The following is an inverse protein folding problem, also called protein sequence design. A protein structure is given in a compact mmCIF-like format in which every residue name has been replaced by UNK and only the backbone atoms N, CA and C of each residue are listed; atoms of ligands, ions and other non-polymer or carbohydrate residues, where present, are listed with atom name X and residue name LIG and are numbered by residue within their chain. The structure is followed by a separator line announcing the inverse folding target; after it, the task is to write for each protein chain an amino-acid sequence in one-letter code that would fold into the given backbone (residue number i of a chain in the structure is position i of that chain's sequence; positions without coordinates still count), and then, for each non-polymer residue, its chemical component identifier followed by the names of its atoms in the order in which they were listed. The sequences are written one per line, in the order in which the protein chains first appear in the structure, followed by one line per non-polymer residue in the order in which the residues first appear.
data_IF_199714997887
#
_entry.id   IF_199714997887
#
_cell.length_a   1.000
_cell.length_b   1.000
_cell.length_c   1.000
_cell.angle_alpha   90.00
_cell.angle_beta   90.00
_cell.angle_gamma   90.00
#
_symmetry.space_group_name_H-M   'P 1'
#
loop_
_entity.id
_entity.type
_entity.pdbx_description
1 polymer ?
#
# COMPACT_ATOMS: atom_id res chain seq x y z
N UNK A 1 13.47 2.44 -26.77
CA UNK A 1 14.23 3.00 -25.59
C UNK A 1 15.67 2.39 -25.59
N UNK A 2 16.77 2.88 -26.34
CA UNK A 2 17.87 2.72 -25.97
C UNK A 2 19.12 3.36 -26.26
N UNK A 3 18.66 5.13 -25.96
CA UNK A 3 19.44 5.66 -26.62
C UNK A 3 21.20 6.42 -25.80
N UNK A 4 20.53 5.97 -24.42
CA UNK A 4 21.55 5.90 -23.32
C UNK A 4 22.68 5.00 -22.97
N UNK A 5 21.71 3.30 -23.15
CA UNK A 5 22.64 2.29 -23.18
C UNK A 5 21.93 1.72 -21.72
N UNK A 6 21.10 2.87 -21.11
CA UNK A 6 20.25 2.49 -19.88
C UNK A 6 18.94 1.42 -20.18
N UNK A 7 18.86 0.77 -19.01
CA UNK A 7 17.68 -0.18 -19.27
C UNK A 7 16.68 0.29 -18.03
N UNK A 8 15.55 0.63 -18.09
CA UNK A 8 14.37 0.91 -17.05
C UNK A 8 13.50 -0.04 -16.88
N UNK A 9 13.56 -0.93 -15.93
CA UNK A 9 12.22 -1.73 -15.63
C UNK A 9 11.66 -1.75 -13.77
N UNK A 10 10.58 -1.68 -14.32
CA UNK A 10 9.49 -1.21 -12.73
C UNK A 10 9.23 -2.72 -12.19
N UNK A 11 9.06 -2.77 -11.18
CA UNK A 11 8.80 -3.63 -10.16
C UNK A 11 7.44 -3.53 -9.52
N UNK A 12 6.10 -3.83 -9.58
CA UNK A 12 4.87 -4.06 -9.20
C UNK A 12 4.68 -4.90 -8.12
N UNK A 13 4.69 -4.66 -6.54
CA UNK A 13 4.54 -4.98 -5.70
C UNK A 13 3.26 -5.17 -5.48
N UNK A 14 2.32 -6.25 -5.40
CA UNK A 14 0.63 -6.24 -4.89
C UNK A 14 1.19 -5.85 -3.14
N UNK A 15 -0.33 -6.40 -2.39
CA UNK A 15 0.30 -6.13 -0.90
C UNK A 15 1.09 -7.05 -0.24
N UNK A 16 2.23 -6.41 0.18
CA UNK A 16 3.16 -7.46 0.96
C UNK A 16 3.14 -6.55 2.51
N UNK A 17 3.22 -7.24 3.73
CA UNK A 17 3.32 -6.84 4.77
C UNK A 17 4.80 -6.29 5.11
N UNK A 18 5.18 -5.08 5.43
CA UNK A 18 6.68 -4.47 5.77
C UNK A 18 6.26 -3.61 7.07
N UNK A 19 7.65 -2.85 7.32
CA UNK A 19 7.54 -2.37 8.42
C UNK A 19 7.06 -1.19 7.98
N UNK A 20 7.03 -0.76 6.52
CA UNK A 20 6.64 0.93 6.38
C UNK A 20 4.76 0.98 6.72
N UNK A 21 4.33 -0.46 6.15
CA UNK A 21 3.13 -0.40 5.81
C UNK A 21 2.22 -1.00 6.85
N UNK A 22 2.65 -1.90 8.02
CA UNK A 22 2.30 -2.25 9.02
C UNK A 22 1.22 -1.80 9.91
N UNK A 23 0.11 -1.91 10.30
CA UNK A 23 -1.16 -2.10 10.98
C UNK A 23 -1.07 -0.88 11.92
N UNK A 24 -0.59 -0.78 13.30
CA UNK A 24 0.29 0.61 13.66
C UNK A 24 0.46 1.75 13.12
N UNK A 25 1.53 1.52 11.97
CA UNK A 25 2.11 2.72 11.33
C UNK A 25 0.92 3.54 11.20
N UNK A 26 0.01 2.59 9.76
CA UNK A 26 -0.76 2.87 9.20
C UNK A 26 -2.10 3.86 10.46
N UNK A 27 -2.76 2.77 10.90
CA UNK A 27 -3.70 4.07 12.16
C UNK A 27 -2.93 5.24 12.70
N UNK A 28 -1.99 5.60 12.75
CA UNK A 28 -0.57 6.30 13.36
C UNK A 28 -1.59 7.33 12.24
N UNK A 29 -0.74 6.92 11.04
CA UNK A 29 -0.92 8.07 10.00
C UNK A 29 -1.97 8.38 9.78
N UNK A 30 -3.51 7.71 9.81
CA UNK A 30 -4.45 8.59 9.52
C UNK A 30 -4.96 9.54 10.69
N UNK A 31 -4.89 8.71 11.91
CA UNK A 31 -5.25 9.88 12.96
C UNK A 31 -4.27 10.82 12.63
N UNK A 32 -2.96 11.05 12.20
CA UNK A 32 -2.15 12.35 12.48
C UNK A 32 -3.05 13.31 11.11
N UNK A 33 -3.45 12.67 9.84
CA UNK A 33 -3.86 13.35 9.02
C UNK A 33 -5.31 14.13 9.59
N UNK A 34 -6.17 13.10 10.16
CA UNK A 34 -7.26 14.15 11.01
C UNK A 34 -6.95 15.12 11.51
N UNK A 35 -6.22 14.62 12.28
CA UNK A 35 -5.51 16.32 13.35
C UNK A 35 -5.54 17.32 12.82
N UNK A 36 -4.44 17.44 11.76
CA UNK A 36 -3.88 18.15 10.80
C UNK A 36 -4.83 18.45 9.80
N UNK A 37 -6.71 18.21 9.49
CA UNK A 37 -7.29 18.46 8.45
C UNK A 37 -7.63 19.78 9.05
N UNK A 38 -8.87 20.95 8.15
CA UNK A 38 -8.85 21.83 8.04
C UNK A 38 -10.17 22.18 9.14
N UNK A 39 -10.57 22.90 9.85
CA UNK A 39 -11.64 23.07 9.80
C UNK A 39 -13.06 22.77 9.56
N UNK A 40 -13.18 23.31 8.63
CA UNK A 40 -14.61 22.96 7.54
C UNK A 40 -14.07 21.66 6.75
N UNK A 41 -13.44 20.45 6.08
CA UNK A 41 -13.34 19.63 6.25
C UNK A 41 -13.90 18.66 7.37
N UNK A 42 -13.35 19.22 8.69
CA UNK A 42 -13.50 18.61 10.15
C UNK A 42 -15.22 18.74 10.24
N UNK A 43 -15.39 19.82 9.59
CA UNK A 43 -17.32 20.20 10.03
C UNK A 43 -18.00 19.40 8.71
N UNK A 44 -17.62 19.30 7.65
CA UNK A 44 -18.01 18.41 6.81
C UNK A 44 -18.15 17.15 6.78
N UNK A 45 -17.42 16.00 7.29
CA UNK A 45 -17.11 14.92 7.46
C UNK A 45 -17.61 14.86 8.61
N UNK A 46 -17.66 15.37 9.99
CA UNK A 46 -18.07 15.74 11.34
C UNK A 46 -16.58 14.48 12.13
N UNK A 47 -17.10 15.14 13.37
CA UNK A 47 -16.02 14.38 14.37
C UNK A 47 -16.75 12.48 13.86
N UNK A 48 -17.27 12.15 13.77
CA UNK A 48 -18.07 10.71 13.53
C UNK A 48 -17.49 10.33 12.59
N UNK A 49 -16.47 10.54 11.69
CA UNK A 49 -15.59 9.89 10.62
C UNK A 49 -14.37 9.84 11.41
N UNK A 50 -13.79 10.12 12.68
CA UNK A 50 -12.48 9.77 13.18
C UNK A 50 -13.45 9.27 14.74
N UNK A 51 -13.64 9.16 14.93
CA UNK A 51 -14.11 8.88 16.44
C UNK A 51 -14.73 7.45 16.58
N UNK A 52 -13.72 6.77 17.70
CA UNK A 52 -13.33 5.32 18.09
C UNK A 52 -15.14 5.37 18.51
N UNK A 53 -15.93 5.96 18.57
CA UNK A 53 -17.10 5.42 19.81
C UNK A 53 -18.42 5.28 18.96
N UNK A 54 -18.45 6.36 17.93
CA UNK A 54 -19.51 6.68 17.00
C UNK A 54 -19.58 6.61 15.87
N UNK A 55 -18.80 5.58 14.86
CA UNK A 55 -18.29 5.17 13.85
C UNK A 55 -19.49 5.45 13.06
N UNK A 56 -19.64 6.26 12.17
CA UNK A 56 -20.60 5.98 10.72
C UNK A 56 -19.94 4.49 10.07
N UNK A 57 -21.33 3.84 9.53
CA UNK A 57 -20.79 2.39 8.95
C UNK A 57 -20.24 2.74 7.70
N UNK A 58 -20.11 4.05 7.01
CA UNK A 58 -19.42 4.22 5.87
C UNK A 58 -17.04 4.36 5.84
N UNK A 59 -17.18 4.59 7.11
CA UNK A 59 -15.67 4.98 7.22
C UNK A 59 -15.46 3.54 8.14
N UNK A 60 -15.87 3.32 8.91
CA UNK A 60 -15.73 2.21 9.34
C UNK A 60 -14.88 1.19 8.31
N UNK A 61 -15.69 0.99 7.03
CA UNK A 61 -15.59 0.30 6.19
C UNK A 61 -14.06 0.56 5.62
N UNK A 62 -13.40 2.06 5.33
CA UNK A 62 -12.29 1.93 5.11
C UNK A 62 -11.26 1.81 5.38
N UNK A 63 -11.16 2.55 6.35
CA UNK A 63 -10.19 2.05 8.16
C UNK A 63 -10.35 0.10 7.95
N UNK A 64 -11.48 -0.73 8.43
CA UNK A 64 -11.34 -1.68 8.99
C UNK A 64 -10.45 -2.85 7.38
N UNK A 65 -11.26 -1.92 6.16
CA UNK A 65 -10.44 -2.55 5.02
C UNK A 65 -9.13 -2.58 4.54
N UNK A 66 -8.51 -1.34 5.14
CA UNK A 66 -7.61 -0.61 4.58
C UNK A 66 -6.26 -1.70 5.83
N UNK A 67 -7.01 -1.82 7.24
CA UNK A 67 -6.66 -2.41 8.08
C UNK A 67 -6.04 -4.29 7.70
N UNK A 68 -7.54 -4.87 7.31
CA UNK A 68 -7.77 -6.23 6.43
C UNK A 68 -6.97 -6.09 5.45
N UNK A 69 -6.38 -5.54 4.35
CA UNK A 69 -5.51 -5.82 3.45
C UNK A 69 -4.75 -5.78 4.32
N UNK A 70 -4.15 -5.10 4.85
CA UNK A 70 -2.24 -4.74 5.36
C UNK A 70 -2.33 -6.19 6.40
N UNK A 71 -3.01 -6.73 6.88
CA UNK A 71 -3.37 -8.04 7.94
C UNK A 71 -2.97 -8.95 6.84
N UNK A 72 -4.04 -9.42 5.59
CA UNK A 72 -4.04 -10.22 4.92
C UNK A 72 -2.74 -10.46 4.02
N UNK A 73 -2.10 -9.49 3.83
CA UNK A 73 -1.32 -8.93 2.76
C UNK A 73 0.22 -10.20 2.96
N UNK A 74 1.15 -10.20 2.12
CA UNK A 74 2.12 -11.64 2.33
C UNK A 74 3.03 -11.11 3.01
N UNK A 75 3.31 -11.83 4.01
CA UNK A 75 4.31 -11.68 5.07
C UNK A 75 6.11 -12.08 4.34
N UNK A 76 6.31 -12.65 3.74
CA UNK A 76 7.23 -13.50 2.98
C UNK A 76 7.29 -12.48 1.55
N UNK A 77 8.52 -11.87 1.71
CA UNK A 77 9.30 -11.01 0.69
C UNK A 77 9.76 -11.48 0.05
N UNK A 78 9.75 -12.66 0.15
CA UNK A 78 11.27 -13.40 -0.89
C UNK A 78 10.51 -13.25 -2.51
N UNK A 79 9.25 -13.15 -2.94
CA UNK A 79 8.59 -12.97 -4.26
C UNK A 79 9.14 -11.72 -4.90
N UNK A 80 9.19 -10.58 -4.05
CA UNK A 80 9.71 -9.39 -4.36
C UNK A 80 11.13 -9.09 -4.85
N UNK A 81 12.22 -10.07 -3.68
CA UNK A 81 13.23 -9.51 -3.82
C UNK A 81 13.74 -10.75 -4.52
N UNK A 82 13.29 -11.61 -5.15
CA UNK A 82 13.69 -12.71 -6.27
C UNK A 82 13.39 -11.86 -7.19
N UNK A 83 12.15 -11.34 -7.84
CA UNK A 83 12.03 -10.34 -8.82
C UNK A 83 13.27 -9.54 -9.05
N UNK A 84 13.45 -8.72 -7.84
CA UNK A 84 14.56 -7.69 -7.88
C UNK A 84 15.41 -8.90 -8.84
N UNK A 85 16.21 -9.58 -8.05
CA UNK A 85 17.14 -10.47 -8.33
C UNK A 85 17.07 -10.93 -10.29
N UNK A 86 16.21 -11.52 -10.27
CA UNK A 86 15.96 -11.47 -11.69
C UNK A 86 15.97 -10.10 -12.85
N UNK A 87 15.58 -9.29 -12.01
CA UNK A 87 15.43 -8.01 -13.03
C UNK A 87 16.85 -7.63 -13.19
N UNK A 88 17.29 -7.42 -12.19
CA UNK A 88 19.03 -7.32 -12.53
C UNK A 88 20.77 -8.51 -12.92
N UNK A 89 19.72 -9.22 -13.02
CA UNK A 89 20.66 -10.80 -13.39
C UNK A 89 20.58 -11.08 -14.76
N UNK A 90 19.15 -10.98 -14.97
CA UNK A 90 19.03 -12.10 -16.72
C UNK A 90 19.66 -11.54 -17.53
N UNK A 91 20.10 -12.20 -18.28
CA UNK A 91 20.08 -11.78 -19.23
C UNK A 91 19.04 -11.52 -20.35
N UNK A 92 18.39 -11.52 -20.46
CA UNK A 92 16.60 -10.99 -20.79
C UNK A 92 15.77 -10.91 -19.60
N UNK A 93 15.64 -9.76 -19.02
CA UNK A 93 14.83 -9.75 -17.90
C UNK A 93 13.50 -8.76 -18.67
N UNK A 94 12.16 -9.07 -17.63
CA UNK A 94 10.74 -8.85 -18.18
C UNK A 94 11.05 -6.63 -18.22
N UNK A 95 10.38 -6.17 -18.91
CA UNK A 95 10.61 -5.01 -18.83
C UNK A 95 9.40 -4.40 -17.26
N UNK A 96 8.24 -5.00 -16.95
CA UNK A 96 7.53 -5.22 -15.85
C UNK A 96 7.41 -6.39 -15.25
N UNK A 97 7.43 -6.25 -13.54
CA UNK A 97 7.48 -7.50 -12.84
C UNK A 97 6.09 -7.23 -12.10
N UNK A 98 5.38 -7.51 -12.09
CA UNK A 98 4.46 -8.07 -11.67
C UNK A 98 3.99 -8.75 -10.40
N UNK A 99 4.38 -8.79 -9.00
CA UNK A 99 4.66 -9.74 -7.75
C UNK A 99 3.48 -9.84 -6.83
N UNK A 100 3.60 -10.59 -6.64
CA UNK A 100 1.83 -10.95 -5.74
C UNK A 100 0.49 -11.93 -6.05
N UNK A 101 -0.11 -12.18 -6.03
CA UNK A 101 -1.48 -12.93 -6.25
C UNK A 101 -2.12 -11.95 -6.64
N UNK A 102 -2.73 -10.95 -5.43
CA UNK A 102 -3.18 -9.61 -5.64
C UNK A 102 -2.77 -9.04 -7.06
N UNK A 103 -1.79 -8.39 -7.18
CA UNK A 103 -1.36 -7.33 -8.38
C UNK A 103 -1.19 -8.64 -9.28
N UNK A 104 -1.33 -9.71 -9.46
CA UNK A 104 -1.32 -10.63 -10.89
C UNK A 104 -2.93 -10.87 -11.31
N UNK A 105 -3.66 -10.46 -10.22
CA UNK A 105 -5.04 -10.95 -10.66
C UNK A 105 -5.98 -9.92 -10.13
N UNK A 106 -5.88 -8.64 -10.37
CA UNK A 106 -6.42 -7.68 -10.06
C UNK A 106 -7.00 -7.07 -11.84
#
# INVERSE_FOLDING_TARGET
MHDFGVRVITIEPGIFVTEINGTPKLLKSMNNLWEKAPDDLRKEYGEKWFAKDQLSRSVVVVRDVLVQITEFGALNLAEVTDAYFHAVTAKYPYLNYTVGVDARYV
#
